data_IF_194561237286
#
_entry.id   IF_194561237286
#
_cell.length_a   1.000
_cell.length_b   1.000
_cell.length_c   1.000
_cell.angle_alpha   90.00
_cell.angle_beta   90.00
_cell.angle_gamma   90.00
#
_symmetry.space_group_name_H-M   'P 1'
#
loop_
_entity.id
_entity.type
_entity.pdbx_description
1 polymer ?
#
# COMPACT_ATOMS: atom_id res chain seq x y z
N UNK A 1 -32.54 89.00 -73.02
CA UNK A 1 -31.44 88.39 -73.80
C UNK A 1 -31.58 86.88 -72.90
N UNK A 2 -31.01 85.71 -73.21
CA UNK A 2 -31.16 85.15 -75.06
C UNK A 2 -30.08 84.10 -75.14
N UNK A 3 -30.14 83.29 -75.50
CA UNK A 3 -31.91 82.69 -76.90
C UNK A 3 -31.88 80.92 -76.04
N UNK A 4 -32.90 80.75 -76.76
CA UNK A 4 -33.18 79.28 -77.24
C UNK A 4 -32.05 78.34 -78.31
N UNK A 5 -32.02 77.54 -78.79
CA UNK A 5 -32.69 76.02 -78.77
C UNK A 5 -32.48 74.80 -78.60
N UNK A 6 -33.36 73.57 -78.54
CA UNK A 6 -32.88 72.74 -78.81
C UNK A 6 -32.25 72.43 -80.27
N UNK A 7 -31.54 70.85 -80.73
CA UNK A 7 -32.38 70.24 -81.35
C UNK A 7 -31.72 68.57 -81.87
N UNK A 8 -32.04 67.95 -82.43
CA UNK A 8 -32.42 66.46 -82.03
C UNK A 8 -31.14 65.04 -82.58
N UNK A 9 -31.37 64.21 -81.85
CA UNK A 9 -31.49 62.48 -82.43
C UNK A 9 -30.19 62.25 -83.34
N UNK A 10 -29.26 60.94 -82.91
CA UNK A 10 -28.40 60.61 -83.91
C UNK A 10 -28.86 58.82 -83.76
N UNK A 11 -28.18 58.12 -84.30
CA UNK A 11 -28.32 56.34 -84.01
C UNK A 11 -27.17 55.79 -83.83
N UNK A 12 -27.47 54.81 -83.09
CA UNK A 12 -26.49 53.43 -83.07
C UNK A 12 -25.30 53.52 -83.86
N UNK A 13 -24.71 52.78 -83.04
CA UNK A 13 -23.26 51.79 -83.64
C UNK A 13 -23.12 51.00 -81.99
N UNK A 14 -22.64 49.98 -82.47
CA UNK A 14 -22.41 48.80 -81.31
C UNK A 14 -21.16 48.74 -80.95
N UNK A 15 -20.73 47.58 -79.40
CA UNK A 15 -19.73 47.12 -79.52
C UNK A 15 -18.26 48.31 -78.90
N UNK A 16 -17.86 48.55 -77.48
CA UNK A 16 -17.09 47.27 -76.80
C UNK A 16 -17.15 47.93 -75.88
N UNK A 17 -16.65 46.66 -74.66
CA UNK A 17 -16.98 47.15 -73.15
C UNK A 17 -16.73 48.28 -72.83
N UNK A 18 -17.14 48.68 -71.57
CA UNK A 18 -16.74 49.31 -69.95
C UNK A 18 -17.56 48.49 -69.01
N UNK A 19 -16.40 48.20 -68.17
CA UNK A 19 -16.50 47.74 -67.09
C UNK A 19 -18.00 48.04 -65.88
N UNK A 20 -19.06 47.42 -65.95
CA UNK A 20 -19.45 47.08 -64.49
C UNK A 20 -19.25 46.36 -63.68
N UNK A 21 -18.71 47.18 -63.28
CA UNK A 21 -18.32 46.30 -61.95
C UNK A 21 -18.73 45.46 -60.93
N UNK A 22 -18.75 44.05 -60.64
CA UNK A 22 -19.06 43.37 -59.45
C UNK A 22 -19.14 44.19 -58.41
N UNK A 23 -20.36 44.32 -57.68
CA UNK A 23 -20.26 44.91 -56.43
C UNK A 23 -20.24 44.12 -55.38
N UNK A 24 -18.33 44.65 -55.45
CA UNK A 24 -17.93 43.72 -53.48
C UNK A 24 -18.60 44.42 -52.64
N UNK A 25 -19.45 43.88 -52.33
CA UNK A 25 -20.02 43.96 -50.62
C UNK A 25 -18.40 43.68 -50.11
N UNK A 26 -18.09 44.97 -49.14
CA UNK A 26 -17.10 44.99 -48.33
C UNK A 26 -17.56 44.57 -46.76
N UNK A 27 -16.44 43.46 -46.76
CA UNK A 27 -16.00 42.94 -44.99
C UNK A 27 -17.14 43.69 -44.15
N UNK A 28 -18.27 42.42 -43.67
CA UNK A 28 -18.67 41.98 -42.56
C UNK A 28 -17.91 42.50 -41.13
N UNK A 29 -18.74 43.51 -40.77
CA UNK A 29 -17.90 44.01 -39.69
C UNK A 29 -17.75 43.49 -38.88
N UNK A 30 -18.42 41.68 -38.34
CA UNK A 30 -18.11 40.76 -37.19
C UNK A 30 -16.92 39.67 -37.70
N UNK A 31 -16.46 40.12 -39.26
CA UNK A 31 -15.42 39.41 -39.79
C UNK A 31 -13.93 39.23 -39.10
N UNK A 32 -13.88 38.52 -38.24
CA UNK A 32 -12.67 37.93 -37.54
C UNK A 32 -11.62 37.49 -38.30
N UNK A 33 -10.48 38.49 -38.50
CA UNK A 33 -8.93 37.38 -39.15
C UNK A 33 -8.39 37.00 -37.92
N UNK A 34 -9.11 36.23 -37.09
CA UNK A 34 -8.81 34.81 -36.61
C UNK A 34 -8.46 33.64 -37.96
N UNK A 35 -7.57 33.26 -37.20
CA UNK A 35 -7.30 31.79 -37.95
C UNK A 35 -8.37 30.64 -38.21
N UNK A 36 -9.34 30.39 -39.38
CA UNK A 36 -10.34 29.57 -39.24
C UNK A 36 -9.61 27.89 -38.59
N UNK A 37 -10.09 27.33 -37.23
CA UNK A 37 -9.45 26.39 -37.21
C UNK A 37 -9.48 25.56 -38.37
N UNK A 38 -8.83 24.54 -38.27
CA UNK A 38 -8.54 23.68 -39.59
C UNK A 38 -9.82 22.27 -39.58
N UNK A 39 -10.10 21.85 -40.42
CA UNK A 39 -11.57 20.72 -39.99
C UNK A 39 -10.89 19.78 -39.19
N UNK A 40 -9.74 19.53 -39.34
CA UNK A 40 -9.32 18.03 -38.32
C UNK A 40 -9.30 18.84 -37.05
N UNK A 41 -9.16 19.77 -36.38
CA UNK A 41 -8.98 20.37 -35.19
C UNK A 41 -10.73 20.63 -35.17
N UNK A 42 -11.58 20.94 -35.33
CA UNK A 42 -12.86 21.30 -35.28
C UNK A 42 -13.57 19.99 -35.03
N UNK A 43 -13.05 18.88 -36.01
CA UNK A 43 -13.78 17.45 -35.98
C UNK A 43 -13.15 16.57 -34.41
N UNK A 44 -11.42 17.31 -33.92
CA UNK A 44 -11.33 16.73 -32.81
C UNK A 44 -11.62 17.13 -31.85
N UNK A 45 -11.93 18.58 -31.68
CA UNK A 45 -13.26 19.24 -30.39
C UNK A 45 -14.37 18.40 -30.30
N UNK A 46 -14.78 18.23 -31.89
CA UNK A 46 -16.64 17.99 -31.64
C UNK A 46 -15.98 16.36 -31.27
N UNK A 47 -15.16 15.48 -31.33
CA UNK A 47 -14.67 14.05 -30.77
C UNK A 47 -14.54 14.20 -29.29
N UNK A 48 -14.16 15.29 -28.77
CA UNK A 48 -13.72 15.67 -27.17
C UNK A 48 -14.69 15.95 -26.45
N UNK A 49 -16.25 16.24 -27.69
CA UNK A 49 -17.10 17.08 -26.33
C UNK A 49 -17.98 16.06 -26.86
N UNK A 50 -18.20 14.97 -27.26
CA UNK A 50 -19.21 14.05 -27.41
C UNK A 50 -18.70 12.69 -26.90
N UNK A 51 -17.59 12.67 -26.40
CA UNK A 51 -16.91 11.56 -26.71
C UNK A 51 -17.45 10.05 -25.33
N UNK A 52 -18.32 10.86 -24.61
CA UNK A 52 -18.90 9.87 -23.80
C UNK A 52 -20.28 9.28 -24.73
N UNK A 53 -20.65 9.89 -25.52
CA UNK A 53 -21.59 9.17 -26.11
C UNK A 53 -21.01 8.36 -27.36
N UNK A 54 -19.82 8.60 -28.04
CA UNK A 54 -18.74 8.01 -29.50
C UNK A 54 -17.37 8.29 -29.09
N UNK A 55 -16.97 7.32 -28.32
CA UNK A 55 -15.95 7.62 -28.06
C UNK A 55 -14.71 6.81 -29.31
N UNK A 56 -14.99 7.09 -30.54
CA UNK A 56 -13.55 7.23 -31.40
C UNK A 56 -12.51 7.26 -30.97
N UNK A 57 -11.84 6.78 -30.14
CA UNK A 57 -10.33 6.88 -29.53
C UNK A 57 -9.50 5.89 -30.79
N UNK A 58 -10.03 4.60 -30.73
CA UNK A 58 -8.99 3.66 -31.55
C UNK A 58 -8.31 4.07 -32.98
N UNK A 59 -9.58 4.49 -33.26
CA UNK A 59 -9.48 4.71 -34.97
C UNK A 59 -8.40 5.90 -35.15
N UNK A 60 -8.03 7.02 -34.48
CA UNK A 60 -7.11 7.76 -34.08
C UNK A 60 -5.85 7.71 -34.39
N UNK A 61 -5.12 8.46 -35.35
CA UNK A 61 -3.79 9.06 -35.43
C UNK A 61 -3.07 8.82 -34.00
N UNK A 62 -1.86 8.52 -33.59
CA UNK A 62 -1.06 9.07 -32.36
C UNK A 62 -0.79 10.82 -32.43
N UNK A 63 -1.09 11.50 -32.83
CA UNK A 63 -1.08 13.25 -32.94
C UNK A 63 -2.34 13.30 -32.67
N UNK A 64 -3.26 12.28 -32.80
CA UNK A 64 -4.81 13.24 -32.40
C UNK A 64 -5.14 12.46 -31.20
N UNK A 65 -4.78 11.23 -30.73
CA UNK A 65 -4.86 10.54 -29.36
C UNK A 65 -4.39 11.52 -28.30
N UNK A 66 -3.33 12.16 -28.63
CA UNK A 66 -2.25 13.19 -27.54
C UNK A 66 -3.32 14.45 -27.60
N UNK A 67 -3.53 14.84 -28.34
CA UNK A 67 -4.94 15.84 -28.77
C UNK A 67 -6.23 15.78 -27.60
N UNK A 68 -6.84 14.97 -27.99
CA UNK A 68 -7.96 14.34 -27.47
C UNK A 68 -7.65 14.20 -25.85
N UNK A 69 -6.47 13.10 -25.09
CA UNK A 69 -6.11 12.87 -24.14
C UNK A 69 -5.97 13.93 -23.56
N UNK A 70 -5.09 14.94 -23.65
CA UNK A 70 -5.28 16.75 -23.15
C UNK A 70 -6.38 17.25 -22.79
N UNK A 71 -7.51 16.92 -23.70
CA UNK A 71 -8.69 18.04 -24.04
C UNK A 71 -10.00 17.23 -23.33
N UNK A 72 -9.85 15.76 -23.10
CA UNK A 72 -11.30 15.18 -22.69
C UNK A 72 -11.19 15.51 -20.98
N UNK A 73 -12.38 15.56 -20.60
CA UNK A 73 -13.23 15.87 -19.26
C UNK A 73 -12.71 14.64 -18.37
N UNK A 74 -12.16 14.71 -17.46
CA UNK A 74 -11.38 14.30 -16.11
C UNK A 74 -12.87 13.65 -15.05
N UNK A 75 -14.24 14.70 -15.53
CA UNK A 75 -15.29 13.64 -14.90
C UNK A 75 -16.33 12.57 -15.70
N UNK A 76 -15.31 11.92 -16.94
CA UNK A 76 -15.81 11.14 -17.51
C UNK A 76 -16.22 9.61 -17.06
N UNK A 77 -17.41 8.80 -17.54
CA UNK A 77 -17.82 7.76 -16.56
C UNK A 77 -16.54 6.99 -17.07
N UNK A 78 -16.16 5.91 -15.86
CA UNK A 78 -14.74 4.98 -16.08
C UNK A 78 -14.99 3.70 -16.61
N UNK A 79 -16.21 3.43 -16.89
CA UNK A 79 -16.70 2.40 -18.01
C UNK A 79 -16.25 2.82 -19.50
N UNK A 80 -16.29 4.14 -19.77
CA UNK A 80 -15.69 4.51 -20.91
C UNK A 80 -14.20 4.59 -21.09
N UNK A 81 -13.46 4.84 -20.00
CA UNK A 81 -12.64 5.51 -20.22
C UNK A 81 -11.34 4.45 -19.74
N UNK A 82 -11.75 3.71 -18.73
CA UNK A 82 -11.07 2.60 -18.08
C UNK A 82 -10.63 1.77 -19.24
N UNK A 83 -11.10 1.52 -20.58
CA UNK A 83 -10.98 0.04 -21.23
C UNK A 83 -9.98 0.76 -22.51
N UNK A 84 -10.34 2.10 -22.93
CA UNK A 84 -10.29 2.67 -23.84
C UNK A 84 -8.98 3.66 -23.97
N UNK A 85 -8.69 4.37 -22.90
CA UNK A 85 -7.99 5.15 -23.11
C UNK A 85 -6.35 4.86 -22.46
N UNK A 86 -5.40 4.27 -22.55
CA UNK A 86 -4.19 4.03 -22.39
C UNK A 86 -3.17 4.67 -20.72
N UNK A 87 -2.27 4.47 -19.99
CA UNK A 87 -1.49 4.95 -19.34
C UNK A 87 -1.26 6.21 -19.85
N UNK A 88 -1.28 7.66 -19.25
CA UNK A 88 -0.68 8.59 -20.21
C UNK A 88 -1.41 9.98 -19.51
N UNK A 89 -1.63 11.28 -20.06
CA UNK A 89 -1.73 12.36 -19.96
C UNK A 89 -3.03 12.79 -19.24
N UNK A 90 -3.76 11.62 -19.72
CA UNK A 90 -5.76 11.84 -19.44
C UNK A 90 -5.87 10.79 -17.68
N UNK A 91 -4.65 10.43 -17.43
CA UNK A 91 -5.04 9.69 -16.30
C UNK A 91 -3.82 10.65 -14.81
N UNK A 92 -3.19 11.31 -15.60
CA UNK A 92 -2.03 11.75 -14.90
C UNK A 92 -3.01 13.42 -14.50
N UNK A 93 -4.15 13.82 -15.19
CA UNK A 93 -4.98 15.10 -14.84
C UNK A 93 -6.11 14.63 -14.37
N UNK A 94 -6.49 13.11 -14.36
CA UNK A 94 -7.22 12.53 -13.36
C UNK A 94 -6.73 12.55 -12.10
N UNK A 95 -5.63 11.97 -11.87
CA UNK A 95 -4.99 11.95 -10.47
C UNK A 95 -4.59 13.46 -9.83
N UNK A 96 -4.37 14.16 -10.68
CA UNK A 96 -3.55 15.87 -10.06
C UNK A 96 -5.26 16.50 -9.51
N UNK A 97 -5.70 16.54 -10.24
CA UNK A 97 -6.95 17.22 -10.24
C UNK A 97 -7.83 16.18 -8.63
N UNK A 98 -7.72 14.81 -8.46
CA UNK A 98 -8.02 14.23 -7.22
C UNK A 98 -7.17 14.07 -5.83
N UNK A 99 -5.87 14.78 -5.95
CA UNK A 99 -5.22 14.29 -5.15
C UNK A 99 -3.92 15.05 -5.44
N UNK A 100 -3.91 16.01 -4.22
CA UNK A 100 -2.70 16.97 -4.08
C UNK A 100 -1.47 16.51 -3.81
N UNK A 101 -1.07 15.41 -3.63
CA UNK A 101 -0.04 14.58 -3.98
C UNK A 101 0.22 13.60 -4.38
N UNK A 102 0.52 13.42 -5.59
CA UNK A 102 0.85 12.38 -6.78
C UNK A 102 2.43 11.56 -7.11
N UNK A 103 2.68 10.44 -6.49
CA UNK A 103 3.81 9.94 -7.09
C UNK A 103 3.49 8.81 -7.90
N UNK A 104 4.09 8.34 -8.74
CA UNK A 104 3.54 7.12 -9.91
C UNK A 104 4.87 6.30 -9.16
N UNK A 105 6.30 6.66 -8.35
CA UNK A 105 7.25 5.63 -8.24
C UNK A 105 6.50 3.77 -7.95
N UNK A 106 6.00 3.92 -6.87
CA UNK A 106 5.31 3.02 -6.33
C UNK A 106 4.33 2.40 -6.84
N UNK A 107 3.64 2.77 -8.00
CA UNK A 107 3.17 2.66 -9.00
C UNK A 107 3.44 1.83 -10.62
N UNK A 108 4.80 1.68 -10.39
CA UNK A 108 5.54 1.02 -11.55
C UNK A 108 5.61 1.97 -12.78
N UNK A 109 5.02 3.61 -12.15
CA UNK A 109 5.59 4.78 -13.03
C UNK A 109 4.51 5.24 -14.38
N UNK A 110 2.91 4.04 -13.63
CA UNK A 110 2.05 4.05 -14.10
C UNK A 110 1.30 5.26 -13.88
N UNK A 111 0.23 6.10 -14.24
CA UNK A 111 -0.81 7.26 -13.79
C UNK A 111 -1.94 6.47 -13.29
N UNK A 112 -2.15 5.25 -14.44
CA UNK A 112 -3.88 4.82 -14.73
C UNK A 112 -3.82 3.75 -13.63
N UNK A 113 -2.44 3.11 -13.39
CA UNK A 113 -2.53 1.96 -12.26
C UNK A 113 -2.36 2.69 -10.74
N UNK A 114 -2.03 4.32 -10.83
CA UNK A 114 -2.29 4.89 -9.47
C UNK A 114 -3.59 5.47 -9.12
N UNK A 115 -4.28 5.81 -10.26
CA UNK A 115 -5.02 6.17 -10.21
C UNK A 115 -6.55 4.77 -9.98
N UNK A 116 -6.21 3.90 -10.13
CA UNK A 116 -7.29 2.56 -10.09
C UNK A 116 -7.13 1.94 -8.54
N UNK A 117 -5.85 1.81 -8.24
CA UNK A 117 -5.73 1.43 -6.21
C UNK A 117 -6.05 2.17 -5.61
N UNK A 118 -5.68 3.73 -5.75
CA UNK A 118 -6.04 4.84 -5.11
C UNK A 118 -7.66 4.56 -4.71
N UNK A 119 -8.52 4.92 -6.32
CA UNK A 119 -10.52 4.47 -6.03
C UNK A 119 -10.50 3.86 -5.77
N UNK A 120 -9.53 2.43 -5.51
CA UNK A 120 -10.08 1.01 -5.66
C UNK A 120 -10.22 1.23 -3.65
N UNK A 121 -9.06 1.99 -2.76
CA UNK A 121 -8.60 1.75 -1.75
C UNK A 121 -9.56 3.07 -1.16
N UNK A 122 -9.75 3.98 -2.03
CA UNK A 122 -11.07 5.03 -1.66
C UNK A 122 -12.36 4.44 -1.07
N UNK A 123 -12.45 3.57 -1.91
CA UNK A 123 -13.93 3.31 -1.79
C UNK A 123 -14.43 1.95 -0.67
N UNK A 124 -13.28 1.25 -0.19
CA UNK A 124 -13.38 0.74 0.82
C UNK A 124 -13.27 1.37 1.89
N UNK A 125 -12.14 2.23 2.30
CA UNK A 125 -11.64 3.13 3.22
C UNK A 125 -13.04 4.21 3.71
N UNK A 126 -14.24 4.30 2.67
CA UNK A 126 -15.13 4.93 2.91
C UNK A 126 -16.71 4.09 2.41
N UNK A 127 -16.19 2.85 2.78
CA UNK A 127 -17.70 1.75 2.59
C UNK A 127 -17.95 1.69 3.94
N UNK A 128 -19.10 2.11 4.36
CA UNK A 128 -19.86 1.52 5.91
C UNK A 128 -20.91 0.48 5.35
N UNK A 129 -20.55 -0.17 5.95
CA UNK A 129 -21.62 -1.70 5.93
C UNK A 129 -22.91 -1.43 6.33
N UNK A 130 -23.84 -2.49 5.87
CA UNK A 130 -25.31 -2.24 6.03
C UNK A 130 -25.82 -0.92 5.17
N UNK A 131 -25.02 0.20 4.96
CA UNK A 131 -25.50 1.19 4.52
C UNK A 131 -25.08 1.35 3.12
N UNK A 132 -23.78 1.01 3.15
CA UNK A 132 -22.89 1.03 1.12
C UNK A 132 -23.44 -0.13 0.27
N UNK A 133 -24.03 0.04 -0.78
CA UNK A 133 -24.09 -1.88 -1.37
C UNK A 133 -22.76 -2.07 -2.27
N UNK A 134 -23.20 -3.27 -1.91
CA UNK A 134 -21.84 -4.02 -2.36
C UNK A 134 -21.66 -3.63 -3.57
N UNK A 135 -22.38 -3.55 -4.70
CA UNK A 135 -22.53 -2.78 -6.52
C UNK A 135 -21.53 -2.46 -6.34
N UNK A 136 -21.27 -1.45 -5.90
CA UNK A 136 -20.40 -0.32 -5.86
C UNK A 136 -18.91 -0.60 -6.15
N UNK A 137 -18.49 -1.82 -5.43
CA UNK A 137 -17.06 -2.31 -5.90
C UNK A 137 -17.23 -3.37 -6.52
N UNK A 138 -18.35 -4.23 -6.46
CA UNK A 138 -18.13 -5.57 -7.96
C UNK A 138 -18.37 -4.74 -9.64
N UNK A 139 -19.39 -2.93 -9.60
CA UNK A 139 -19.02 -2.81 -11.04
C UNK A 139 -17.76 -2.26 -11.02
N UNK A 140 -17.24 -1.70 -10.41
CA UNK A 140 -15.81 -1.49 -10.49
C UNK A 140 -14.86 -2.28 -10.65
N UNK A 141 -14.79 -3.61 -10.23
CA UNK A 141 -13.71 -4.64 -10.78
C UNK A 141 -13.04 -4.94 -11.82
N UNK A 142 -14.53 -5.69 -12.72
CA UNK A 142 -14.03 -5.39 -14.32
C UNK A 142 -13.23 -4.43 -15.18
N UNK A 143 -13.41 -2.93 -14.60
CA UNK A 143 -12.53 -1.86 -15.22
C UNK A 143 -11.32 -2.04 -14.62
N UNK A 144 -11.11 -2.08 -13.06
CA UNK A 144 -9.61 -2.36 -12.65
C UNK A 144 -8.83 -2.99 -12.21
N UNK A 145 -9.20 -4.33 -11.96
CA UNK A 145 -8.45 -5.88 -11.71
C UNK A 145 -7.58 -6.15 -12.12
N UNK A 146 -7.20 -5.60 -13.25
CA UNK A 146 -5.98 -5.83 -14.32
C UNK A 146 -4.47 -5.04 -13.67
N UNK A 147 -5.35 -3.59 -13.33
CA UNK A 147 -4.18 -2.48 -12.77
C UNK A 147 -3.93 -2.60 -11.12
N UNK A 148 -4.97 -3.09 -10.43
CA UNK A 148 -4.34 -3.27 -9.02
C UNK A 148 -3.16 -4.77 -8.38
N UNK A 149 -2.41 -4.10 -8.29
CA UNK A 149 -1.26 -4.68 -7.77
C UNK A 149 -0.88 -4.51 -6.16
N UNK A 150 -1.12 -3.24 -5.77
CA UNK A 150 -1.66 -3.08 -4.48
C UNK A 150 -2.55 -2.57 -4.06
N UNK A 151 -2.92 -2.80 -2.37
CA UNK A 151 -4.18 -2.12 -2.18
C UNK A 151 -3.56 -2.02 -0.73
N UNK A 152 -3.63 -0.48 -0.19
CA UNK A 152 -3.07 -0.07 1.11
C UNK A 152 -4.29 1.00 1.79
N UNK A 153 -5.04 0.11 2.66
CA UNK A 153 -6.40 0.43 3.63
C UNK A 153 -5.70 0.85 4.71
N UNK A 154 -6.08 2.00 4.85
CA UNK A 154 -5.33 2.54 6.61
C UNK A 154 -6.43 2.80 7.04
N UNK A 155 -7.96 2.22 6.89
CA UNK A 155 -8.68 2.56 7.96
C UNK A 155 -10.02 1.45 7.43
N UNK A 156 -11.34 0.90 7.66
CA UNK A 156 -12.22 0.69 7.86
C UNK A 156 -12.68 1.06 8.82
N UNK A 157 -14.21 0.89 8.37
CA UNK A 157 -15.61 1.33 8.78
C UNK A 157 -16.33 0.62 9.40
N UNK A 158 -16.30 0.33 10.87
CA UNK A 158 -17.83 0.08 11.23
C UNK A 158 -18.91 0.25 10.98
N UNK A 159 -20.53 -0.23 11.13
CA UNK A 159 -21.92 -0.27 10.62
C UNK A 159 -22.33 1.28 11.93
N UNK A 160 -22.92 1.71 11.14
CA UNK A 160 -23.55 2.98 11.75
C UNK A 160 -24.79 2.47 13.00
N UNK A 161 -24.07 2.33 13.90
CA UNK A 161 -25.37 2.58 15.32
C UNK A 161 -26.42 3.64 15.01
N UNK A 162 -27.64 3.34 14.43
CA UNK A 162 -28.74 4.19 14.51
C UNK A 162 -28.89 4.43 16.47
N UNK A 163 -28.72 5.52 16.70
CA UNK A 163 -28.74 6.25 18.03
C UNK A 163 -30.58 6.23 18.24
N UNK A 164 -31.13 5.02 18.61
CA UNK A 164 -32.72 5.10 19.22
C UNK A 164 -32.70 6.19 20.02
N UNK A 165 -33.36 7.42 19.56
CA UNK A 165 -33.88 8.28 20.46
C UNK A 165 -35.19 7.40 21.76
N UNK A 166 -34.14 7.02 22.92
CA UNK A 166 -35.28 6.66 24.12
C UNK A 166 -35.83 8.00 23.81
N UNK A 167 -37.15 8.00 23.49
CA UNK A 167 -38.15 9.15 24.41
C UNK A 167 -38.21 8.75 25.29
N UNK A 168 -38.55 9.93 26.33
CA UNK A 168 -38.71 9.65 27.65
C UNK A 168 -39.63 9.32 28.03
N UNK A 169 -39.30 7.88 29.25
CA UNK A 169 -40.06 7.03 29.77
C UNK A 169 -39.34 7.15 31.06
N UNK A 170 -39.22 8.75 32.17
CA UNK A 170 -38.85 8.07 33.49
C UNK A 170 -40.14 8.14 34.36
N UNK A 171 -40.04 6.28 34.66
CA UNK A 171 -40.40 5.78 35.73
C UNK A 171 -40.63 4.35 36.07
N UNK A 172 -39.05 3.68 36.57
CA UNK A 172 -39.24 2.60 37.84
C UNK A 172 -37.69 2.15 38.52
N UNK A 173 -38.06 2.45 39.59
CA UNK A 173 -36.70 2.18 40.30
C UNK A 173 -37.23 0.35 40.73
N UNK A 174 -36.37 -0.28 40.34
CA UNK A 174 -36.39 -1.56 41.21
C UNK A 174 -34.90 -2.42 41.52
N UNK A 175 -34.81 -2.59 42.68
CA UNK A 175 -33.77 -3.46 42.82
C UNK A 175 -33.67 -4.93 42.80
N UNK A 176 -33.29 -5.64 41.88
CA UNK A 176 -32.06 -6.64 41.74
C UNK A 176 -32.64 -8.04 40.95
N UNK A 177 -31.87 -9.23 41.53
CA UNK A 177 -31.99 -10.35 41.37
C UNK A 177 -31.43 -11.00 40.35
N UNK A 178 -30.53 -12.16 39.58
CA UNK A 178 -29.52 -12.85 39.22
C UNK A 178 -30.72 -13.63 38.68
N UNK A 179 -31.30 -13.47 37.53
CA UNK A 179 -32.04 -14.55 36.37
C UNK A 179 -31.59 -14.47 35.07
N UNK A 180 -31.06 -15.50 34.52
CA UNK A 180 -30.75 -15.38 33.09
C UNK A 180 -32.25 -16.03 32.90
N UNK A 181 -32.57 -14.45 31.63
CA UNK A 181 -33.45 -14.86 30.42
C UNK A 181 -32.80 -14.85 29.29
N UNK A 182 -33.12 -15.23 28.40
CA UNK A 182 -32.47 -15.25 27.05
C UNK A 182 -33.39 -13.91 26.20
N UNK A 183 -33.08 -13.06 26.51
CA UNK A 183 -33.19 -11.33 25.82
C UNK A 183 -31.93 -11.43 25.07
N UNK A 184 -31.76 -11.92 23.96
CA UNK A 184 -30.76 -12.15 23.04
C UNK A 184 -30.89 -10.61 22.49
N UNK A 185 -30.65 -9.31 22.90
CA UNK A 185 -30.55 -8.34 22.18
C UNK A 185 -29.26 -8.16 21.11
N UNK A 186 -29.93 -8.35 19.77
CA UNK A 186 -29.14 -8.33 18.74
C UNK A 186 -28.21 -7.10 18.24
N UNK A 187 -27.24 -7.49 19.08
CA UNK A 187 -26.16 -6.11 18.96
C UNK A 187 -25.79 -6.31 17.48
N UNK A 188 -26.12 -4.58 17.20
CA UNK A 188 -25.43 -4.87 15.75
C UNK A 188 -24.57 -5.25 15.07
N UNK A 189 -24.24 -5.48 13.56
CA UNK A 189 -22.58 -5.96 13.23
C UNK A 189 -22.18 -4.89 13.58
N UNK A 190 -20.59 -5.48 13.96
CA UNK A 190 -19.37 -4.61 13.99
C UNK A 190 -18.69 -4.92 12.94
N UNK A 191 -18.78 -5.96 12.02
CA UNK A 191 -18.24 -6.80 11.25
C UNK A 191 -17.65 -5.11 10.39
N UNK A 192 -16.53 -5.52 9.15
CA UNK A 192 -15.77 -3.90 8.13
C UNK A 192 -16.59 -4.56 7.16
N UNK A 193 -15.84 -3.86 6.05
CA UNK A 193 -15.77 -4.57 4.82
C UNK A 193 -15.40 -6.26 4.29
N UNK A 194 -16.06 -6.74 3.79
CA UNK A 194 -16.24 -8.35 3.78
C UNK A 194 -14.81 -8.19 2.08
N UNK A 195 -13.80 -8.72 2.67
CA UNK A 195 -12.63 -9.16 1.46
C UNK A 195 -13.22 -9.92 0.57
N UNK A 196 -13.83 -10.88 0.44
CA UNK A 196 -14.24 -12.27 -0.50
C UNK A 196 -15.08 -11.23 -1.06
N UNK A 197 -15.88 -10.51 -1.48
CA UNK A 197 -16.58 -9.51 -2.92
C UNK A 197 -15.52 -8.90 -3.31
N UNK A 198 -14.17 -8.45 -3.18
CA UNK A 198 -13.36 -8.02 -4.24
C UNK A 198 -12.17 -9.00 -3.94
N UNK A 199 -11.36 -9.41 -3.07
CA UNK A 199 -10.45 -9.91 -3.19
C UNK A 199 -9.96 -11.36 -3.98
N UNK A 200 -10.64 -12.35 -3.79
CA UNK A 200 -11.11 -13.42 -5.06
C UNK A 200 -11.30 -12.69 -6.31
N UNK A 201 -11.41 -11.64 -7.05
CA UNK A 201 -11.13 -11.22 -8.23
C UNK A 201 -10.21 -10.92 -8.74
N UNK A 202 -9.63 -10.27 -7.97
CA UNK A 202 -8.20 -9.51 -7.79
C UNK A 202 -7.01 -10.50 -8.12
N UNK A 203 -7.06 -11.06 -9.28
CA UNK A 203 -6.31 -12.29 -9.54
C UNK A 203 -4.83 -11.66 -9.92
N UNK A 204 -4.12 -10.30 -9.80
CA UNK A 204 -3.21 -9.39 -10.20
C UNK A 204 -2.46 -9.04 -8.97
N UNK A 205 -3.09 -9.10 -7.31
CA UNK A 205 -2.74 -8.56 -6.57
C UNK A 205 -1.35 -9.09 -5.56
N UNK A 206 -0.80 -7.82 -5.72
CA UNK A 206 0.47 -8.40 -5.05
C UNK A 206 1.13 -7.88 -3.15
N UNK A 207 0.58 -7.09 -2.80
CA UNK A 207 0.65 -6.27 -2.11
C UNK A 207 -0.70 -6.09 -1.12
N UNK A 208 -0.57 -6.56 -0.07
CA UNK A 208 -2.21 -5.90 1.02
C UNK A 208 -1.74 -5.39 1.88
N UNK A 209 -1.46 -3.91 2.30
CA UNK A 209 -1.91 -3.46 3.41
C UNK A 209 -3.00 -3.12 4.38
N UNK A 210 -3.46 -3.87 5.12
CA UNK A 210 -4.84 -3.35 6.29
C UNK A 210 -4.09 -2.89 7.82
N UNK A 211 -5.11 -1.93 7.87
CA UNK A 211 -5.44 -1.52 9.41
C UNK A 211 -6.81 -1.23 10.01
N UNK A 212 -7.16 -2.21 10.72
CA UNK A 212 -8.12 -1.99 11.33
C UNK A 212 -8.62 -1.46 12.03
N UNK A 213 -8.58 0.13 11.94
CA UNK A 213 -9.06 1.51 12.60
C UNK A 213 -9.67 2.18 11.70
N UNK A 214 -10.35 3.16 12.53
CA UNK A 214 -11.55 4.63 12.11
C UNK A 214 -10.33 5.95 12.10
N UNK A 215 -10.24 6.71 11.03
CA UNK A 215 -9.80 7.90 11.26
C UNK A 215 -10.46 8.91 11.67
N UNK A 216 -10.38 10.14 12.27
CA UNK A 216 -10.81 10.83 12.72
C UNK A 216 -12.41 10.54 13.49
N UNK A 217 -12.62 9.71 14.48
CA UNK A 217 -13.66 9.14 14.82
C UNK A 217 -14.58 10.45 15.48
N UNK A 218 -13.79 11.18 16.20
CA UNK A 218 -14.67 12.80 16.66
C UNK A 218 -14.56 12.74 18.04
N UNK A 219 -16.30 12.76 18.17
CA UNK A 219 -16.52 12.79 19.84
C UNK A 219 -17.42 11.12 19.51
N UNK A 220 -17.90 10.67 18.87
CA UNK A 220 -18.50 9.28 18.69
C UNK A 220 -17.77 8.17 18.99
N UNK A 221 -16.35 8.02 19.35
CA UNK A 221 -15.32 7.48 20.00
C UNK A 221 -16.13 6.12 20.86
N UNK A 222 -15.71 5.01 19.71
CA UNK A 222 -15.86 3.56 20.87
C UNK A 222 -14.73 2.87 20.82
N UNK A 223 -14.34 1.80 21.57
CA UNK A 223 -13.41 0.71 21.67
C UNK A 223 -13.37 -0.01 20.27
N UNK A 224 -14.39 -0.72 20.28
CA UNK A 224 -15.37 -1.81 19.28
C UNK A 224 -14.45 -1.57 18.05
N UNK A 225 -14.73 -0.01 17.67
CA UNK A 225 -14.54 0.37 16.10
C UNK A 225 -13.18 0.30 15.68
N UNK A 226 -12.41 -0.16 16.42
CA UNK A 226 -10.56 -0.31 16.37
C UNK A 226 -10.52 -1.85 16.45
N UNK A 227 -11.82 -2.87 16.55
CA UNK A 227 -11.32 -4.64 16.43
C UNK A 227 -11.71 -4.91 15.39
N UNK A 228 -10.69 -5.57 14.92
CA UNK A 228 -11.03 -6.90 14.04
C UNK A 228 -11.88 -7.51 14.75
N UNK A 229 -13.45 -7.72 14.18
CA UNK A 229 -14.23 -9.01 14.29
C UNK A 229 -13.39 -10.37 14.24
N UNK A 230 -14.45 -11.31 14.94
CA UNK A 230 -13.94 -13.25 14.31
C UNK A 230 -14.74 -13.47 12.59
N UNK A 231 -15.76 -12.42 12.41
CA UNK A 231 -16.22 -12.89 11.11
C UNK A 231 -15.52 -11.76 10.21
N UNK A 232 -14.66 -10.85 10.43
CA UNK A 232 -13.61 -10.29 9.86
C UNK A 232 -11.98 -10.61 9.55
N UNK A 233 -11.73 -11.76 10.50
CA UNK A 233 -10.93 -12.20 10.79
C UNK A 233 -11.18 -13.47 9.97
N UNK A 234 -12.13 -14.21 9.64
CA UNK A 234 -12.46 -15.34 8.63
C UNK A 234 -12.52 -15.07 7.74
N UNK A 235 -13.29 -13.83 6.91
CA UNK A 235 -13.25 -13.35 5.95
C UNK A 235 -12.31 -13.18 5.06
N UNK A 236 -11.27 -12.04 5.57
CA UNK A 236 -9.84 -11.94 5.49
C UNK A 236 -9.31 -13.00 5.08
N UNK A 237 -9.49 -14.70 6.08
CA UNK A 237 -8.13 -15.53 6.05
C UNK A 237 -8.88 -16.40 4.57
N UNK A 238 -10.15 -16.35 4.26
CA UNK A 238 -11.01 -17.16 3.33
C UNK A 238 -10.24 -16.20 2.02
N UNK A 239 -10.61 -15.09 1.55
CA UNK A 239 -10.36 -13.91 0.91
C UNK A 239 -8.43 -14.26 0.47
N UNK A 240 -7.82 -13.71 1.38
CA UNK A 240 -6.18 -14.07 0.71
C UNK A 240 -6.23 -16.11 0.86
N UNK A 241 -6.41 -16.62 1.34
CA UNK A 241 -6.90 -18.20 0.87
C UNK A 241 -6.75 -18.13 -0.55
N UNK A 242 -7.82 -17.31 -1.46
CA UNK A 242 -7.73 -17.33 -2.60
C UNK A 242 -7.06 -16.39 -3.58
N UNK A 243 -5.99 -15.10 -2.98
CA UNK A 243 -5.14 -14.49 -3.66
C UNK A 243 -3.81 -15.43 -4.09
N UNK A 244 -3.63 -16.06 -4.70
CA UNK A 244 -2.57 -16.84 -4.75
C UNK A 244 -1.00 -16.36 -5.39
N UNK A 245 -1.27 -14.71 -5.96
CA UNK A 245 -0.17 -13.74 -6.62
C UNK A 245 0.33 -13.08 -5.02
N UNK A 246 -0.50 -12.91 -4.17
CA UNK A 246 0.09 -12.20 -3.03
C UNK A 246 1.62 -12.85 -2.34
N UNK A 247 2.40 -11.44 -2.40
CA UNK A 247 3.49 -11.61 -1.89
C UNK A 247 4.19 -10.88 -0.22
N UNK A 248 3.04 -10.16 -0.17
CA UNK A 248 2.97 -9.40 0.86
C UNK A 248 1.84 -8.92 1.47
N UNK A 249 1.80 -9.58 2.88
CA UNK A 249 0.47 -9.23 3.75
C UNK A 249 1.46 -8.21 4.99
N UNK A 250 0.31 -7.53 4.74
CA UNK A 250 0.92 -6.75 6.21
C UNK A 250 -0.73 -6.04 6.66
N UNK A 251 -0.27 -6.36 8.17
CA UNK A 251 -1.67 -6.21 9.16
C UNK A 251 -1.31 -5.68 10.57
N UNK A 252 -1.23 -4.38 10.37
CA UNK A 252 -0.73 -3.91 11.19
C UNK A 252 -1.56 -2.94 11.89
N UNK A 253 -1.09 -2.52 13.43
CA UNK A 253 -2.16 -1.99 13.94
C UNK A 253 -3.82 -2.42 14.29
N UNK A 254 -3.98 -3.49 14.25
CA UNK A 254 -5.10 -3.90 13.95
C UNK A 254 -6.09 -4.95 15.06
N UNK A 255 -5.33 -4.75 16.55
CA UNK A 255 -5.90 -5.40 17.26
C UNK A 255 -5.83 -7.37 17.59
N UNK A 256 -4.98 -8.02 16.26
CA UNK A 256 -4.66 -9.10 15.88
C UNK A 256 -4.04 -9.65 17.43
N UNK A 257 -4.94 -10.66 18.02
CA UNK A 257 -4.60 -12.02 18.94
C UNK A 257 -4.51 -13.02 19.03
N UNK A 258 -3.59 -13.67 19.43
CA UNK A 258 -3.46 -15.06 19.26
C UNK A 258 -4.32 -16.37 18.31
N UNK A 259 -5.71 -15.55 19.07
CA UNK A 259 -6.60 -17.14 18.35
C UNK A 259 -6.79 -16.12 16.78
N UNK A 260 -7.37 -15.12 16.41
CA UNK A 260 -7.14 -14.11 15.08
C UNK A 260 -5.88 -15.11 14.05
N UNK A 261 -4.64 -14.34 15.05
CA UNK A 261 -3.53 -14.99 14.23
C UNK A 261 -3.00 -16.16 14.06
N UNK A 262 -4.05 -17.40 14.90
CA UNK A 262 -3.85 -18.48 14.65
C UNK A 262 -4.77 -18.68 13.39
N UNK A 263 -6.02 -18.44 13.10
CA UNK A 263 -6.97 -18.36 12.41
C UNK A 263 -6.40 -17.77 10.97
N UNK A 264 -5.79 -16.42 10.88
CA UNK A 264 -5.07 -16.33 9.71
C UNK A 264 -4.04 -17.07 8.85
N UNK A 265 -2.84 -17.51 10.22
CA UNK A 265 -1.50 -18.80 9.86
C UNK A 265 -2.71 -20.05 9.40
N UNK A 266 -3.55 -20.94 9.70
CA UNK A 266 -4.57 -21.81 9.47
C UNK A 266 -4.54 -21.54 7.73
N UNK A 267 -4.70 -19.95 6.96
CA UNK A 267 -5.35 -20.06 5.73
C UNK A 267 -3.85 -19.55 5.26
N UNK A 268 -2.87 -18.95 5.57
CA UNK A 268 -1.23 -19.09 4.77
C UNK A 268 -0.43 -19.82 4.87
N UNK A 269 -1.06 -21.05 5.72
CA UNK A 269 0.01 -22.72 5.42
C UNK A 269 -0.34 -22.64 4.30
N UNK A 270 1.35 -23.27 3.50
CA UNK A 270 1.66 -23.38 2.16
C UNK A 270 1.25 -22.07 1.27
N UNK A 271 1.40 -21.29 1.58
CA UNK A 271 0.14 -20.10 0.27
C UNK A 271 1.70 -20.17 -0.58
N UNK A 272 1.45 -19.90 -2.08
CA UNK A 272 2.74 -20.10 -3.18
C UNK A 272 3.41 -19.28 -3.33
N UNK A 273 3.15 -17.73 -2.82
CA UNK A 273 3.81 -16.58 -3.54
C UNK A 273 4.01 -16.08 -2.51
N UNK A 274 3.54 -16.30 -1.13
CA UNK A 274 3.90 -14.97 0.21
C UNK A 274 5.46 -15.18 0.66
N UNK A 275 6.07 -14.26 0.89
CA UNK A 275 7.47 -13.65 1.36
C UNK A 275 7.49 -12.82 2.16
N UNK A 276 6.88 -11.72 2.30
CA UNK A 276 6.31 -10.92 3.55
C UNK A 276 5.55 -10.91 4.12
N UNK A 277 5.62 -10.99 5.62
CA UNK A 277 4.28 -10.75 6.71
C UNK A 277 4.78 -10.16 7.98
N UNK A 278 3.93 -9.10 7.88
CA UNK A 278 4.15 -8.28 8.76
C UNK A 278 2.69 -8.03 9.49
N UNK A 279 2.83 -8.39 10.71
CA UNK A 279 1.99 -8.36 11.65
C UNK A 279 2.15 -7.60 13.50
N UNK A 280 3.33 -6.06 13.10
CA UNK A 280 3.89 -5.49 14.27
C UNK A 280 2.75 -4.69 14.25
N UNK A 281 2.73 -4.27 15.73
CA UNK A 281 1.82 -3.29 16.36
C UNK A 281 0.52 -4.25 16.26
N UNK A 282 0.57 -5.42 17.15
CA UNK A 282 -0.42 -6.01 17.35
C UNK A 282 -0.99 -6.59 18.73
N UNK A 283 -1.40 -7.89 19.28
CA UNK A 283 -1.95 -8.31 20.68
C UNK A 283 -1.26 -9.48 20.48
N UNK A 284 -0.65 -9.89 19.59
CA UNK A 284 0.08 -11.78 19.51
C UNK A 284 0.97 -11.98 20.86
N UNK A 285 0.44 -13.05 21.40
CA UNK A 285 1.26 -13.91 22.35
C UNK A 285 2.24 -14.85 21.80
N UNK A 286 2.27 -15.67 22.99
CA UNK A 286 2.82 -17.09 23.02
C UNK A 286 2.44 -18.37 21.90
N UNK A 287 1.01 -18.08 21.59
CA UNK A 287 0.10 -19.45 21.09
C UNK A 287 0.13 -18.83 19.67
N UNK A 288 0.08 -17.82 19.22
CA UNK A 288 0.09 -17.11 17.92
C UNK A 288 1.30 -16.88 17.55
N UNK A 289 2.91 -16.85 18.10
CA UNK A 289 4.03 -16.62 18.17
C UNK A 289 4.33 -18.43 17.78
N UNK A 290 3.94 -19.19 18.47
CA UNK A 290 3.89 -20.59 18.20
C UNK A 290 2.79 -20.88 16.86
N UNK A 291 2.02 -20.43 16.20
CA UNK A 291 1.60 -21.02 15.29
C UNK A 291 2.38 -19.89 14.11
N UNK A 292 2.85 -19.09 13.93
CA UNK A 292 4.06 -18.01 13.14
C UNK A 292 5.28 -18.90 13.15
N UNK A 293 5.71 -19.70 14.45
CA UNK A 293 6.74 -20.91 14.02
C UNK A 293 6.26 -21.60 13.09
N UNK A 294 4.97 -22.86 13.39
CA UNK A 294 4.52 -23.51 12.33
C UNK A 294 4.26 -23.14 10.60
N UNK A 295 4.25 -21.87 10.82
CA UNK A 295 4.33 -21.22 9.02
C UNK A 295 5.11 -20.71 8.42
N UNK A 296 6.53 -20.45 9.44
CA UNK A 296 8.07 -20.32 9.33
C UNK A 296 8.75 -21.90 8.67
N UNK A 297 8.15 -23.09 9.03
CA UNK A 297 8.52 -24.29 8.90
C UNK A 297 8.03 -24.64 7.27
N UNK A 298 6.66 -24.22 6.97
CA UNK A 298 6.20 -24.68 5.72
C UNK A 298 6.03 -23.23 4.40
N UNK A 299 6.41 -22.32 4.60
CA UNK A 299 6.40 -21.26 4.14
C UNK A 299 7.14 -21.08 3.15
N UNK A 300 7.52 -19.96 2.29
CA UNK A 300 8.82 -19.37 1.45
C UNK A 300 9.11 -18.07 2.20
N UNK A 301 8.81 -17.22 3.12
CA UNK A 301 8.93 -16.47 3.99
C UNK A 301 10.18 -15.79 4.15
N UNK A 302 10.72 -14.59 3.43
CA UNK A 302 12.05 -13.71 3.47
C UNK A 302 11.97 -12.88 4.70
N UNK A 303 10.78 -11.95 4.45
CA UNK A 303 10.61 -10.99 5.94
C UNK A 303 9.63 -11.37 6.94
N UNK A 304 9.65 -11.44 7.74
CA UNK A 304 8.79 -11.21 8.81
C UNK A 304 8.87 -10.56 10.14
N UNK A 305 8.00 -9.58 10.05
CA UNK A 305 8.02 -8.60 11.06
C UNK A 305 6.78 -8.56 12.26
N UNK A 306 7.26 -9.00 13.07
CA UNK A 306 6.23 -9.18 14.80
C UNK A 306 6.58 -8.45 15.45
N UNK A 307 7.09 -6.74 15.26
CA UNK A 307 7.11 -5.71 16.13
C UNK A 307 6.35 -5.04 16.88
N UNK A 308 6.59 -4.83 18.52
CA UNK A 308 5.64 -4.14 19.00
C UNK A 308 4.54 -5.46 19.19
N UNK A 309 4.67 -6.24 19.78
CA UNK A 309 3.59 -7.57 20.12
C UNK A 309 3.95 -7.92 21.64
N UNK A 310 3.18 -8.86 21.76
CA UNK A 310 3.06 -9.70 23.10
C UNK A 310 4.12 -10.75 23.26
N UNK A 311 4.70 -11.03 22.27
CA UNK A 311 5.76 -12.05 22.42
C UNK A 311 6.63 -12.65 23.50
N UNK A 312 6.62 -13.87 24.51
CA UNK A 312 7.95 -13.70 25.23
C UNK A 312 8.53 -15.30 24.80
N UNK A 313 9.29 -15.09 26.31
CA UNK A 313 10.72 -16.54 25.93
C UNK A 313 9.80 -17.99 25.33
N UNK A 314 8.47 -18.42 25.81
CA UNK A 314 8.14 -19.59 24.94
C UNK A 314 7.44 -18.94 23.85
N UNK A 315 7.16 -18.24 23.19
CA UNK A 315 6.58 -17.54 22.10
C UNK A 315 7.87 -17.92 21.00
N UNK A 316 8.73 -17.06 21.82
CA UNK A 316 10.13 -16.64 20.96
C UNK A 316 10.97 -18.04 21.05
N UNK A 317 10.77 -18.77 21.97
CA UNK A 317 11.45 -20.22 21.34
C UNK A 317 10.72 -21.23 20.46
N UNK A 318 9.43 -21.24 19.99
CA UNK A 318 9.03 -21.54 18.96
C UNK A 318 9.59 -21.06 17.85
N UNK A 319 9.43 -19.59 17.05
CA UNK A 319 10.38 -19.10 16.37
C UNK A 319 11.39 -19.75 15.92
N UNK A 320 12.40 -19.57 17.38
CA UNK A 320 13.44 -20.03 17.10
C UNK A 320 14.23 -21.50 17.00
N UNK A 321 12.89 -22.09 17.06
CA UNK A 321 12.88 -23.81 16.86
C UNK A 321 12.53 -23.22 15.41
N UNK A 322 11.82 -23.59 14.99
CA UNK A 322 11.20 -23.17 13.54
C UNK A 322 12.74 -22.48 12.55
N UNK A 323 12.80 -21.32 13.14
CA UNK A 323 14.04 -20.65 12.14
C UNK A 323 15.38 -21.36 12.39
N UNK A 324 15.35 -22.45 12.98
CA UNK A 324 17.06 -23.45 13.34
C UNK A 324 16.51 -24.60 11.70
N UNK A 325 15.43 -24.79 11.77
CA UNK A 325 15.51 -25.40 10.46
C UNK A 325 14.98 -25.01 8.82
N UNK A 326 14.47 -23.09 9.00
CA UNK A 326 13.80 -22.57 7.69
C UNK A 326 15.09 -22.37 7.33
N UNK A 327 15.06 -21.98 6.04
CA UNK A 327 15.99 -21.94 5.13
C UNK A 327 15.67 -20.86 3.73
N UNK A 328 14.44 -19.96 4.50
CA UNK A 328 14.19 -18.87 3.38
C UNK A 328 14.59 -17.49 4.07
N UNK A 329 14.13 -17.37 5.31
CA UNK A 329 13.76 -16.45 6.30
C UNK A 329 15.35 -15.51 6.11
N UNK A 330 14.98 -13.97 5.35
CA UNK A 330 16.46 -13.52 5.08
C UNK A 330 16.25 -12.19 6.33
N UNK A 331 15.28 -11.47 7.26
CA UNK A 331 14.93 -11.01 8.01
C UNK A 331 13.89 -11.43 8.81
N UNK A 332 13.75 -11.06 10.28
CA UNK A 332 13.52 -11.22 11.54
C UNK A 332 13.37 -10.38 12.19
N UNK A 333 12.00 -9.30 12.70
CA UNK A 333 11.91 -8.30 13.22
C UNK A 333 11.15 -8.97 14.46
N UNK A 334 11.68 -8.77 15.78
CA UNK A 334 11.10 -9.00 17.10
C UNK A 334 11.31 -8.17 17.97
N UNK A 335 11.48 -6.78 17.40
CA UNK A 335 11.95 -5.81 18.23
C UNK A 335 10.50 -5.49 19.20
N UNK A 336 10.64 -4.67 20.56
CA UNK A 336 9.23 -4.02 21.19
C UNK A 336 8.18 -5.34 21.29
N UNK A 337 9.08 -6.57 22.20
CA UNK A 337 8.36 -7.85 22.56
C UNK A 337 9.30 -7.96 24.06
N UNK A 338 8.70 -9.01 24.69
CA UNK A 338 9.41 -9.24 26.17
C UNK A 338 10.12 -10.76 26.01
N UNK A 339 10.66 -10.95 24.64
CA UNK A 339 11.44 -12.57 24.86
C UNK A 339 12.66 -12.59 26.06
N UNK A 340 12.88 -11.47 26.50
CA UNK A 340 13.73 -11.73 27.71
C UNK A 340 14.85 -12.66 27.41
N UNK A 341 15.82 -13.07 28.40
CA UNK A 341 17.16 -14.38 28.01
C UNK A 341 16.80 -15.31 27.59
N UNK A 342 15.44 -16.09 28.10
CA UNK A 342 14.81 -16.98 27.42
C UNK A 342 14.92 -17.30 26.03
N UNK A 343 14.08 -16.42 25.38
CA UNK A 343 13.77 -16.19 23.86
C UNK A 343 15.32 -15.50 23.50
N UNK A 344 15.96 -14.41 23.77
CA UNK A 344 17.41 -14.32 23.49
C UNK A 344 18.15 -14.94 23.12
N UNK A 345 18.32 -16.53 23.83
CA UNK A 345 19.18 -17.55 24.18
C UNK A 345 18.76 -18.71 23.43
N UNK A 346 17.26 -18.70 22.64
CA UNK A 346 16.88 -19.60 22.10
C UNK A 346 17.06 -19.26 20.60
N UNK A 347 16.86 -17.57 20.22
CA UNK A 347 17.10 -17.21 18.89
C UNK A 347 18.60 -17.59 18.52
N UNK A 348 19.56 -17.15 19.45
CA UNK A 348 20.46 -16.95 19.55
C UNK A 348 21.31 -18.93 18.84
N UNK A 349 20.81 -19.56 20.01
CA UNK A 349 20.95 -21.27 19.46
C UNK A 349 20.49 -21.73 18.50
N UNK A 350 19.24 -21.04 17.50
CA UNK A 350 18.47 -21.28 16.49
C UNK A 350 19.75 -20.43 15.21
N UNK A 351 20.26 -19.52 15.62
CA UNK A 351 21.71 -18.77 14.23
C UNK A 351 22.84 -19.83 14.49
N UNK A 352 23.31 -20.40 15.52
CA UNK A 352 23.99 -21.93 15.55
C UNK A 352 23.79 -23.25 14.18
N UNK A 353 22.57 -22.57 13.63
CA UNK A 353 21.85 -24.29 12.37
C UNK A 353 21.38 -23.22 11.62
N UNK A 354 20.83 -21.99 11.02
CA UNK A 354 20.41 -21.43 10.31
C UNK A 354 21.71 -20.76 9.33
N UNK A 355 21.62 -20.57 8.35
CA UNK A 355 22.44 -20.08 7.09
C UNK A 355 22.13 -19.29 6.47
N UNK A 356 20.72 -18.66 6.64
CA UNK A 356 20.58 -17.86 5.74
C UNK A 356 19.58 -16.43 6.12
N UNK A 357 19.52 -16.26 7.37
CA UNK A 357 19.33 -14.71 8.43
C UNK A 357 20.53 -14.00 7.78
N UNK A 358 20.26 -12.82 7.38
CA UNK A 358 20.81 -11.39 7.43
C UNK A 358 20.24 -10.74 8.12
N UNK A 359 19.15 -10.60 8.59
CA UNK A 359 18.80 -9.02 8.94
C UNK A 359 18.19 -9.73 10.60
N UNK A 360 18.29 -9.86 11.94
CA UNK A 360 17.93 -10.07 13.10
C UNK A 360 17.75 -8.47 13.89
N UNK A 361 16.01 -8.08 14.14
CA UNK A 361 16.09 -7.22 15.09
C UNK A 361 15.66 -7.74 16.63
N UNK A 362 15.68 -8.00 17.59
CA UNK A 362 16.04 -8.32 19.21
C UNK A 362 15.87 -6.55 20.00
N UNK A 363 15.67 -5.56 19.57
CA UNK A 363 16.03 -4.21 20.03
C UNK A 363 14.53 -4.02 20.97
N UNK A 364 14.76 -3.35 22.40
CA UNK A 364 13.65 -3.20 23.31
C UNK A 364 12.48 -4.85 23.51
N UNK A 365 14.12 -5.87 24.58
CA UNK A 365 13.21 -7.26 24.26
C UNK A 365 13.04 -7.55 26.12
N UNK A 366 13.84 -6.40 27.25
CA UNK A 366 14.53 -6.90 28.74
C UNK A 366 15.04 -8.28 28.30
N UNK A 367 16.52 -7.98 27.09
CA UNK A 367 17.26 -8.84 27.26
C UNK A 367 18.66 -8.49 27.77
N UNK A 368 19.36 -9.21 28.28
CA UNK A 368 20.53 -9.25 29.09
C UNK A 368 22.14 -10.13 28.83
N UNK A 369 22.70 -9.61 29.89
CA UNK A 369 24.40 -10.03 29.49
C UNK A 369 24.30 -11.71 28.99
N UNK A 370 23.59 -12.59 29.67
CA UNK A 370 23.39 -13.97 29.55
C UNK A 370 23.18 -14.08 27.55
N UNK A 371 22.01 -13.28 27.30
CA UNK A 371 22.16 -13.23 25.20
C UNK A 371 22.59 -12.45 24.82
N UNK A 372 23.71 -11.36 25.41
CA UNK A 372 24.59 -11.40 24.64
C UNK A 372 25.65 -12.13 24.24
N UNK A 373 26.09 -12.53 25.26
CA UNK A 373 26.99 -13.82 25.43
C UNK A 373 26.33 -14.64 24.02
N UNK A 374 25.21 -15.19 24.38
CA UNK A 374 25.42 -16.12 23.34
C UNK A 374 25.20 -16.13 21.84
N UNK A 375 24.71 -14.64 21.87
CA UNK A 375 24.53 -13.89 20.56
C UNK A 375 26.41 -13.62 20.03
N UNK A 376 27.06 -13.37 20.31
CA UNK A 376 28.78 -13.48 20.39
C UNK A 376 28.74 -14.57 19.69
N UNK A 377 28.69 -15.38 20.85
CA UNK A 377 29.11 -17.21 20.13
C UNK A 377 28.64 -17.72 18.74
N UNK A 378 27.51 -16.94 18.56
CA UNK A 378 26.83 -17.08 17.73
C UNK A 378 27.71 -16.73 16.27
N UNK A 379 27.70 -14.94 16.26
CA UNK A 379 28.47 -14.27 15.35
C UNK A 379 29.50 -14.70 14.94
N UNK A 380 30.68 -15.93 16.26
CA UNK A 380 31.61 -16.17 15.81
C UNK A 380 31.66 -17.29 14.89
N UNK A 381 30.93 -18.28 15.40
CA UNK A 381 30.74 -19.28 14.98
C UNK A 381 29.93 -19.29 13.27
N UNK A 382 29.65 -18.73 13.38
CA UNK A 382 28.28 -18.62 12.18
C UNK A 382 27.46 -17.45 11.62
N UNK A 383 28.36 -16.35 10.84
CA UNK A 383 27.81 -15.13 10.62
C UNK A 383 27.38 -15.02 9.24
N UNK A 384 26.36 -15.36 8.71
CA UNK A 384 25.25 -14.93 7.56
C UNK A 384 25.14 -13.31 7.79
N UNK A 385 24.55 -13.21 9.28
CA UNK A 385 24.17 -12.06 9.28
C UNK A 385 24.90 -10.52 8.67
N UNK A 386 24.31 -9.87 8.31
CA UNK A 386 24.75 -8.45 7.83
C UNK A 386 23.98 -7.24 9.23
N UNK A 387 23.28 -7.52 9.49
CA UNK A 387 22.51 -6.64 10.75
C UNK A 387 22.02 -7.33 11.66
N UNK A 388 22.37 -6.69 13.02
CA UNK A 388 21.90 -6.84 14.25
C UNK A 388 21.59 -5.58 15.18
N UNK A 389 20.43 -5.47 15.62
CA UNK A 389 19.57 -4.63 16.94
C UNK A 389 19.65 -5.11 17.59
N UNK A 390 20.10 -4.64 18.67
CA UNK A 390 20.21 -4.79 20.35
C UNK A 390 19.63 -3.57 21.13
N UNK A 391 19.59 -2.78 20.11
CA UNK A 391 19.10 -1.31 21.12
C UNK A 391 18.06 -1.45 22.15
N UNK A 392 18.31 -0.37 23.30
CA UNK A 392 17.39 -0.78 24.52
C UNK A 392 16.73 -1.55 25.07
N UNK A 393 17.81 -2.32 25.05
CA UNK A 393 18.07 -3.38 25.91
C UNK A 393 19.62 -3.20 27.64
N UNK A 394 19.75 -4.39 28.08
CA UNK A 394 19.95 -4.45 29.26
C UNK A 394 21.51 -5.15 29.18
N UNK A 395 22.23 -5.28 27.86
CA UNK A 395 23.83 -6.08 27.78
C UNK A 395 24.44 -6.18 28.94
N UNK A 396 24.93 -4.75 29.71
CA UNK A 396 25.89 -4.34 30.45
C UNK A 396 26.97 -4.12 29.82
N UNK A 397 28.17 -4.06 30.62
CA UNK A 397 29.67 -3.79 30.07
C UNK A 397 30.07 -5.33 29.93
N UNK A 398 29.69 -6.54 30.26
CA UNK A 398 30.55 -7.75 29.88
C UNK A 398 29.75 -8.26 28.92
N UNK A 399 28.41 -7.62 28.49
CA UNK A 399 27.60 -8.21 27.18
C UNK A 399 28.51 -7.27 25.97
N UNK A 400 28.95 -6.10 26.13
CA UNK A 400 29.41 -5.16 25.28
C UNK A 400 30.73 -5.94 25.24
N UNK A 401 31.75 -6.14 25.37
CA UNK A 401 33.29 -6.58 25.99
C UNK A 401 32.76 -7.90 25.05
N UNK A 402 31.96 -9.22 25.42
CA UNK A 402 31.27 -9.66 24.69
C UNK A 402 31.36 -9.75 23.10
N UNK A 403 30.46 -8.83 23.01
CA UNK A 403 30.21 -8.79 21.22
C UNK A 403 31.18 -7.96 20.57
N UNK A 404 32.37 -6.96 21.16
CA UNK A 404 33.57 -6.62 21.11
C UNK A 404 34.46 -7.57 20.44
N UNK A 405 34.76 -8.93 21.51
CA UNK A 405 35.78 -10.01 21.07
C UNK A 405 35.16 -10.71 19.81
N UNK A 406 33.56 -11.04 19.91
CA UNK A 406 33.12 -11.58 18.94
C UNK A 406 33.21 -11.05 17.49
N UNK A 407 32.90 -9.60 17.46
CA UNK A 407 32.99 -8.40 16.13
C UNK A 407 34.63 -8.20 15.90
N UNK A 408 35.59 -8.71 16.87
CA UNK A 408 37.07 -8.68 16.61
C UNK A 408 37.20 -9.39 15.24
N UNK A 409 36.40 -10.56 15.16
CA UNK A 409 37.02 -11.03 13.80
C UNK A 409 35.86 -11.12 12.71
N UNK A 410 34.64 -11.10 13.08
CA UNK A 410 34.27 -10.80 12.14
C UNK A 410 34.05 -9.37 11.02
N UNK A 411 33.93 -10.33 9.73
CA UNK A 411 33.95 -9.81 8.33
C UNK A 411 32.61 -9.56 7.62
N UNK A 412 31.13 -10.00 8.02
CA UNK A 412 30.60 -10.33 7.57
C UNK A 412 29.31 -9.08 8.28
N UNK A 413 29.40 -8.86 9.31
CA UNK A 413 28.11 -7.73 9.46
C UNK A 413 28.87 -6.49 9.69
N UNK A 414 27.41 -5.96 9.06
CA UNK A 414 28.19 -4.82 8.52
C UNK A 414 27.08 -3.73 8.86
N UNK A 415 26.51 -3.99 10.22
CA UNK A 415 25.41 -3.25 10.89
C UNK A 415 25.17 -3.90 12.12
N UNK A 416 25.07 -2.78 13.53
CA UNK A 416 25.31 -3.80 14.69
C UNK A 416 24.70 -2.60 15.57
N UNK A 417 23.76 -2.08 16.11
CA UNK A 417 22.84 -1.11 16.86
C UNK A 417 22.99 -2.02 18.25
N UNK A 418 23.55 -0.81 18.93
CA UNK A 418 23.92 -1.44 20.88
C UNK A 418 23.64 -0.23 21.40
N UNK A 419 22.93 0.77 20.85
CA UNK A 419 22.05 2.09 21.40
C UNK A 419 21.56 2.13 22.38
N UNK A 420 21.77 2.67 23.90
CA UNK A 420 20.94 2.22 24.85
C UNK A 420 20.68 0.84 25.65
N UNK A 421 21.65 0.25 24.99
CA UNK A 421 22.04 -1.34 25.43
C UNK A 421 22.66 -1.26 26.62
N UNK A 422 23.11 0.02 27.81
CA UNK A 422 23.63 -0.60 28.95
C UNK A 422 25.67 -1.00 28.07
N UNK A 423 25.95 -1.29 27.23
CA UNK A 423 27.10 -1.34 26.96
C UNK A 423 27.99 0.27 27.10
N UNK A 424 29.35 0.18 27.24
CA UNK A 424 30.18 1.27 27.42
C UNK A 424 30.66 1.47 26.34
N UNK A 425 30.81 2.98 26.47
CA UNK A 425 31.55 3.57 25.03
C UNK A 425 32.98 3.26 24.36
N UNK A 426 33.80 2.79 25.27
CA UNK A 426 34.85 1.51 24.42
C UNK A 426 34.10 0.46 23.60
N UNK A 427 33.69 -0.12 23.69
CA UNK A 427 33.23 -1.31 23.44
C UNK A 427 32.26 -0.85 22.34
N UNK A 428 31.12 -0.14 22.53
CA UNK A 428 30.09 0.70 21.29
C UNK A 428 31.41 1.36 20.20
N UNK A 429 32.45 1.97 20.15
CA UNK A 429 32.86 3.04 19.44
C UNK A 429 33.54 1.81 18.61
N UNK A 430 34.45 0.54 19.39
CA UNK A 430 35.16 -0.60 18.69
C UNK A 430 34.02 -1.14 17.64
N UNK A 431 32.57 -1.95 18.41
CA UNK A 431 31.99 -2.24 17.54
C UNK A 431 31.39 -1.30 16.28
N UNK A 432 31.29 0.13 16.46
CA UNK A 432 31.05 0.69 15.19
C UNK A 432 32.21 1.04 14.21
N UNK A 433 33.73 0.94 14.91
CA UNK A 433 34.27 0.73 13.74
C UNK A 433 34.69 -0.61 13.07
N UNK A 434 34.57 -1.49 13.48
CA UNK A 434 34.81 -2.73 12.96
C UNK A 434 32.97 -2.87 11.39
N UNK A 435 32.46 -2.38 12.54
CA UNK A 435 31.23 -2.03 11.18
C UNK A 435 31.27 -1.46 9.68
N UNK A 436 32.30 -0.21 9.78
CA UNK A 436 32.65 0.86 9.43
C UNK A 436 33.63 0.06 8.26
N UNK A 437 34.35 -0.58 9.15
CA UNK A 437 35.06 -1.06 8.28
C UNK A 437 34.56 -2.36 6.87
N UNK A 438 33.61 -2.94 7.43
CA UNK A 438 32.93 -4.12 7.05
C UNK A 438 32.11 -3.33 6.17
N UNK A 439 31.17 -2.38 5.86
CA UNK A 439 30.90 -1.56 4.94
C UNK A 439 31.98 -1.26 4.00
N UNK A 440 32.63 -0.60 4.37
CA UNK A 440 33.75 0.00 3.33
C UNK A 440 34.48 -1.47 2.34
N UNK A 441 34.94 -2.34 2.90
CA UNK A 441 35.11 -3.78 2.38
C UNK A 441 33.81 -4.31 1.47
N UNK A 442 32.65 -4.32 1.89
CA UNK A 442 31.61 -4.73 0.85
C UNK A 442 31.52 -3.91 -0.60
N UNK A 443 30.94 -2.65 0.10
CA UNK A 443 31.41 -1.26 -1.32
C UNK A 443 32.46 -1.03 -2.23
N UNK A 444 33.70 -1.84 -1.55
CA UNK A 444 34.53 -2.17 -2.81
C UNK A 444 34.69 -3.30 -3.82
N UNK A 445 34.32 -4.60 -2.91
CA UNK A 445 33.89 -5.52 -3.61
C UNK A 445 32.57 -5.46 -4.83
N UNK A 446 31.38 -4.95 -4.18
CA UNK A 446 30.53 -4.73 -4.88
C UNK A 446 31.07 -3.74 -6.51
N UNK A 447 31.76 -2.94 -6.32
CA UNK A 447 32.83 -1.61 -7.48
C UNK A 447 33.59 -2.58 -8.50
N UNK A 448 34.63 -3.55 -7.39
CA UNK A 448 35.25 -4.57 -8.17
C UNK A 448 34.50 -6.21 -8.98
N UNK A 449 33.13 -5.92 -8.84
CA UNK A 449 32.22 -7.03 -9.66
C UNK A 449 31.88 -6.32 -10.61
N UNK A 450 31.47 -5.07 -10.46
CA UNK A 450 30.12 -4.62 -11.73
C UNK A 450 31.19 -3.75 -12.46
N UNK A 451 32.85 -3.30 -12.46
CA UNK A 451 34.02 -3.34 -13.52
C UNK A 451 34.26 -4.35 -14.22
N UNK A 452 34.09 -6.13 -13.54
CA UNK A 452 34.21 -6.98 -14.00
C UNK A 452 33.51 -7.19 -14.84
N UNK A 453 31.70 -6.97 -14.95
CA UNK A 453 30.63 -7.62 -15.91
C UNK A 453 30.44 -6.45 -17.03
N UNK A 454 31.58 -5.38 -16.91
CA UNK A 454 31.32 -4.30 -17.80
C UNK A 454 32.51 -4.15 -18.99
N UNK A 455 33.65 -5.23 -18.69
CA UNK A 455 34.92 -5.84 -19.31
C UNK A 455 34.73 -6.53 -20.21
#
# INVERSE_FOLDING_TARGET
MSRSPYPPGANLNPAEHFRNTRRIIAEDPDWSLSIVPCLSDLCLQSIVGNFEENPIFEDLTPIHKDFVQERLSTALPLHVTANLISDGVYWKRCCEQRWDLCDITNYGNSWKRMFFERHMENIIELFIPDVTKPNRVEEMVPLCKNYIKRLDISQLLPPIKETQKEEEDEDEEEYGSESASDNEYIRPSTDHFDFNILLNQLTNLEELHLVYRVKQCGMNFEWNMFEMTDRDCESLAEAIKSCKTLKLLRLHQSHIEDNKCRLLVKYLLDHPSLRELDFSHNLIGDKGARAIGKLLTRSKLETLNMCDNNIRGPGAKAIAYALSMNSTLLSLNLRLNRLRDEGGQAIAKALLNNNTLLHLHLGGNEVTRPTAICLSKALVEKSTLKSINLSCNNLGVDGGRALEEALSNNTSLTECDVRLAEVDEQSASFINQVVRTNQSLQKRRTRENKTKETS
#
